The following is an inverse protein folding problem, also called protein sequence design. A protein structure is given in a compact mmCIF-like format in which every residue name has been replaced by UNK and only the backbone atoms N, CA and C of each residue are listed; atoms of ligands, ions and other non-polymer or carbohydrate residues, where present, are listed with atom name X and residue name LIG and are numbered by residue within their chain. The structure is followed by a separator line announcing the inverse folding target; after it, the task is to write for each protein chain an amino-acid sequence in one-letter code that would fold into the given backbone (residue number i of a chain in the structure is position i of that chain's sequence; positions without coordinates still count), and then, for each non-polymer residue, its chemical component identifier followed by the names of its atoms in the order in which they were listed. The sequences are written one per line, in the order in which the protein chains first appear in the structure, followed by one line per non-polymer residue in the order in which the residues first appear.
data_IF_993530689870
#
_entry.id   IF_993530689870
#
_cell.length_a   1.000
_cell.length_b   1.000
_cell.length_c   1.000
_cell.angle_alpha   90.00
_cell.angle_beta   90.00
_cell.angle_gamma   90.00
#
_symmetry.space_group_name_H-M   'P 1'
#
loop_
_entity.id
_entity.type
_entity.pdbx_description
1 polymer ?
#
# COMPACT_ATOMS: atom_id res chain seq x y z
N UNK A 1 17.01 -16.18 11.35
CA UNK A 1 16.48 -15.66 12.30
C UNK A 1 15.43 -15.02 11.69
N UNK A 2 14.36 -14.83 12.18
CA UNK A 2 13.13 -14.72 12.38
C UNK A 2 12.71 -12.97 12.24
N UNK A 3 12.12 -12.19 11.39
CA UNK A 3 12.01 -10.66 11.17
C UNK A 3 10.82 -10.26 12.39
N UNK A 4 11.95 -9.43 13.52
CA UNK A 4 11.14 -9.15 14.47
C UNK A 4 9.88 -8.22 14.39
N UNK A 5 9.79 -8.08 13.71
CA UNK A 5 8.35 -7.29 12.98
C UNK A 5 8.23 -7.16 12.08
N UNK A 6 6.98 -7.03 11.13
CA UNK A 6 6.33 -7.00 9.97
C UNK A 6 6.56 -5.20 9.61
N UNK A 7 6.71 -4.02 10.28
CA UNK A 7 6.65 -3.16 10.19
C UNK A 7 7.62 -2.27 11.15
N UNK A 8 8.62 -1.67 10.74
CA UNK A 8 9.46 -0.63 11.90
C UNK A 8 9.49 0.22 11.25
N UNK A 9 9.98 1.88 12.11
CA UNK A 9 10.12 2.90 11.85
C UNK A 9 11.29 3.30 12.97
N UNK A 10 12.59 3.80 12.58
CA UNK A 10 13.52 4.03 13.77
C UNK A 10 13.51 5.91 13.61
N UNK A 11 13.74 6.71 14.48
CA UNK A 11 13.98 8.14 14.67
C UNK A 11 15.20 8.55 14.07
N UNK A 12 16.18 8.14 14.03
CA UNK A 12 17.04 8.06 13.04
C UNK A 12 16.99 8.14 11.77
N UNK A 13 16.27 7.25 11.08
CA UNK A 13 15.60 7.91 9.50
C UNK A 13 14.78 8.99 9.63
N UNK A 14 14.43 9.87 10.51
CA UNK A 14 13.01 10.88 10.53
C UNK A 14 13.85 12.18 11.67
N UNK A 15 15.52 11.85 11.57
CA UNK A 15 15.92 13.07 12.05
C UNK A 15 15.58 13.68 13.39
N UNK A 16 14.78 12.93 14.42
CA UNK A 16 14.38 13.28 15.33
C UNK A 16 12.89 13.78 15.05
N UNK A 17 12.45 14.44 14.12
CA UNK A 17 11.15 14.53 13.84
C UNK A 17 9.71 13.80 13.94
N UNK A 18 9.32 13.78 15.36
CA UNK A 18 8.06 13.08 15.16
C UNK A 18 6.85 12.76 14.15
N UNK A 19 6.55 13.58 13.96
CA UNK A 19 5.91 13.70 13.01
C UNK A 19 6.24 12.81 11.39
N UNK A 20 7.04 13.12 11.12
CA UNK A 20 7.75 12.30 10.02
C UNK A 20 7.48 11.08 10.29
N UNK A 21 7.77 10.56 11.21
CA UNK A 21 8.18 9.37 11.62
C UNK A 21 6.57 8.85 11.74
N UNK A 22 5.42 9.01 12.58
CA UNK A 22 4.31 8.60 12.56
C UNK A 22 3.93 8.39 10.62
N UNK A 23 4.02 9.64 10.28
CA UNK A 23 3.82 9.55 8.52
C UNK A 23 4.44 8.40 7.73
N UNK A 24 5.79 8.34 8.41
CA UNK A 24 6.36 7.18 7.30
C UNK A 24 5.88 5.85 8.55
N UNK A 25 5.77 5.68 9.35
CA UNK A 25 5.02 4.22 9.78
C UNK A 25 3.67 3.90 9.25
N UNK A 26 2.87 4.95 9.58
CA UNK A 26 1.35 4.62 8.52
C UNK A 26 1.69 4.31 7.34
N UNK A 27 2.37 5.07 6.26
CA UNK A 27 2.45 4.72 5.00
C UNK A 27 3.33 3.18 5.17
N UNK A 28 4.15 2.65 5.71
CA UNK A 28 4.31 1.42 5.53
C UNK A 28 3.63 0.39 6.01
N UNK A 29 2.64 0.78 7.46
CA UNK A 29 1.58 0.06 7.15
C UNK A 29 0.86 -0.17 6.43
N UNK A 30 0.30 1.16 5.85
CA UNK A 30 -0.53 0.76 4.48
C UNK A 30 0.05 -0.04 3.30
N UNK A 31 1.58 -0.14 2.70
CA UNK A 31 2.09 -0.62 1.81
C UNK A 31 2.21 -2.43 2.48
N UNK A 32 2.03 -2.50 3.79
CA UNK A 32 2.27 -4.09 3.80
C UNK A 32 0.85 -4.47 3.78
N UNK A 33 -0.31 -3.34 4.21
CA UNK A 33 -1.57 -3.61 3.66
C UNK A 33 -2.04 -4.88 4.85
N UNK A 34 -1.43 -4.65 6.07
CA UNK A 34 -1.34 -5.72 7.63
C UNK A 34 -3.00 -5.55 7.89
N UNK A 35 -3.42 -4.51 7.95
CA UNK A 35 -4.81 -4.32 8.57
C UNK A 35 -6.22 -4.79 7.43
N UNK A 36 -5.73 -4.84 6.56
CA UNK A 36 -6.43 -5.30 5.47
C UNK A 36 -6.56 -6.76 4.87
N UNK A 37 -5.32 -7.64 5.13
CA UNK A 37 -5.05 -9.18 5.68
C UNK A 37 -5.82 -9.68 6.83
N UNK A 38 -5.66 -8.89 8.02
CA UNK A 38 -6.17 -8.72 9.07
C UNK A 38 -8.08 -9.03 9.46
N UNK A 39 -8.59 -8.01 8.63
CA UNK A 39 -10.21 -7.87 7.92
C UNK A 39 -10.56 -9.16 6.98
N UNK A 40 -9.79 -9.32 5.75
CA UNK A 40 -10.05 -10.48 5.23
C UNK A 40 -9.75 -11.94 5.82
N UNK A 41 -8.60 -12.13 6.64
CA UNK A 41 -9.20 -13.22 7.71
C UNK A 41 -9.66 -13.45 8.86
N UNK A 42 -10.61 -12.07 9.50
CA UNK A 42 -11.76 -12.18 10.41
C UNK A 42 -12.94 -13.05 10.03
N UNK A 43 -13.17 -13.26 8.95
CA UNK A 43 -14.62 -14.68 8.98
C UNK A 43 -14.11 -15.04 7.88
N UNK A 44 -14.47 -16.79 7.48
CA UNK A 44 -14.49 -16.91 6.52
C UNK A 44 -15.33 -16.68 5.18
N UNK A 45 -14.44 -16.63 4.12
CA UNK A 45 -14.78 -16.49 2.64
C UNK A 45 -15.02 -17.70 2.02
N UNK A 46 -16.16 -18.05 1.28
CA UNK A 46 -16.00 -19.31 0.11
C UNK A 46 -15.08 -19.08 -0.88
N UNK A 47 -14.36 -19.75 -1.97
CA UNK A 47 -13.01 -19.71 -2.29
C UNK A 47 -13.72 -19.10 -3.61
N UNK A 48 -15.31 -18.76 -4.12
CA UNK A 48 -15.30 -18.26 -4.88
C UNK A 48 -15.39 -16.29 -5.36
N UNK A 49 -16.08 -16.59 -3.79
CA UNK A 49 -15.77 -14.89 -3.33
C UNK A 49 -14.05 -14.65 -3.37
N UNK A 50 -13.23 -15.32 -2.56
CA UNK A 50 -12.08 -15.04 -2.06
C UNK A 50 -11.21 -14.75 -4.06
N UNK A 51 -11.88 -15.74 -4.84
CA UNK A 51 -10.93 -14.92 -6.26
C UNK A 51 -11.96 -13.71 -6.68
N UNK A 52 -12.91 -13.52 -6.83
CA UNK A 52 -13.69 -12.43 -7.23
C UNK A 52 -13.24 -11.31 -6.44
N UNK A 53 -12.83 -11.21 -4.83
CA UNK A 53 -11.85 -9.89 -4.68
C UNK A 53 -10.58 -9.69 -5.01
N UNK A 54 -9.99 -10.71 -5.45
CA UNK A 54 -8.65 -11.30 -6.22
C UNK A 54 -8.63 -10.78 -7.28
N UNK A 55 -9.61 -10.78 -8.41
CA UNK A 55 -9.48 -10.03 -9.50
C UNK A 55 -10.17 -8.75 -9.62
N UNK A 56 -10.95 -8.45 -8.75
CA UNK A 56 -11.80 -7.08 -8.08
C UNK A 56 -10.21 -6.25 -7.73
N UNK A 57 -9.67 -6.67 -6.81
CA UNK A 57 -8.38 -5.75 -6.42
C UNK A 57 -7.48 -5.55 -7.69
N UNK A 58 -6.77 -6.79 -8.81
CA UNK A 58 -5.97 -6.80 -9.70
C UNK A 58 -6.41 -5.68 -10.63
N UNK A 59 -7.92 -5.83 -11.10
CA UNK A 59 -8.19 -4.34 -11.90
C UNK A 59 -8.12 -3.11 -11.33
N UNK A 60 -8.10 -2.63 -9.99
CA UNK A 60 -8.43 -1.84 -9.36
C UNK A 60 -6.85 -1.03 -9.50
N UNK A 61 -6.00 -2.40 -9.09
CA UNK A 61 -4.43 -1.85 -9.54
C UNK A 61 -3.92 -1.95 -10.50
N UNK A 62 -4.44 -1.97 -11.86
CA UNK A 62 -4.12 -1.57 -13.26
C UNK A 62 -4.39 -0.41 -13.53
N UNK A 63 -5.91 0.14 -13.47
CA UNK A 63 -6.44 1.41 -13.32
C UNK A 63 -5.83 2.04 -12.97
N UNK A 64 -4.75 1.78 -11.88
CA UNK A 64 -4.66 3.15 -10.94
C UNK A 64 -2.93 3.55 -11.74
N UNK A 65 -2.30 2.14 -12.21
CA UNK A 65 -0.95 2.52 -12.67
C UNK A 65 -1.10 3.03 -13.99
N UNK A 66 -2.47 2.44 -14.89
CA UNK A 66 -2.54 3.42 -15.84
C UNK A 66 -2.96 5.20 -16.19
N UNK A 67 -3.81 5.27 -14.68
CA UNK A 67 -3.74 6.71 -14.36
C UNK A 67 -2.73 7.32 -14.39
N UNK A 68 -1.68 6.71 -13.46
CA UNK A 68 -0.16 7.47 -13.35
C UNK A 68 0.47 7.63 -14.31
N UNK A 69 0.59 6.87 -15.05
CA UNK A 69 1.42 6.62 -16.51
C UNK A 69 0.18 8.02 -17.27
N UNK A 70 -0.87 8.15 -17.34
CA UNK A 70 -1.48 9.18 -18.15
C UNK A 70 -1.23 10.63 -17.60
N UNK A 71 -0.84 10.65 -16.61
CA UNK A 71 -0.47 11.80 -15.56
C UNK A 71 0.71 12.31 -15.83
N UNK A 72 2.14 10.95 -15.75
CA UNK A 72 3.07 11.20 -15.83
C UNK A 72 3.31 12.16 -17.57
N UNK A 73 2.77 11.21 -18.17
CA UNK A 73 2.97 12.24 -20.14
C UNK A 73 2.46 13.18 -20.59
N UNK A 74 1.21 13.64 -19.39
CA UNK A 74 0.37 14.63 -19.30
C UNK A 74 1.29 15.93 -18.72
N UNK A 75 2.04 15.51 -18.15
CA UNK A 75 3.12 16.20 -16.98
C UNK A 75 4.66 16.86 -18.18
N UNK A 76 4.66 15.95 -19.34
CA UNK A 76 6.37 16.06 -19.64
C UNK A 76 5.84 17.11 -21.20
N UNK A 77 4.28 16.50 -21.57
CA UNK A 77 4.03 17.29 -22.53
C UNK A 77 4.01 19.14 -22.30
N UNK A 78 3.55 18.85 -21.23
CA UNK A 78 2.86 20.38 -20.78
C UNK A 78 4.69 21.38 -20.46
N UNK A 79 5.48 20.53 -20.07
CA UNK A 79 6.97 21.16 -20.19
C UNK A 79 7.29 20.89 -21.19
N UNK A 80 6.88 20.62 -22.34
CA UNK A 80 7.73 20.77 -24.07
C UNK A 80 7.43 21.68 -24.05
#
# INVERSE_FOLDING_TARGET
MAKPAHVAVNIKETRGNVDRLIRKFIKKSKKAKIVEQAKERRYYKKPSVKKADKRKKARRARLREQQKRIKAQQRRDRRK
#
